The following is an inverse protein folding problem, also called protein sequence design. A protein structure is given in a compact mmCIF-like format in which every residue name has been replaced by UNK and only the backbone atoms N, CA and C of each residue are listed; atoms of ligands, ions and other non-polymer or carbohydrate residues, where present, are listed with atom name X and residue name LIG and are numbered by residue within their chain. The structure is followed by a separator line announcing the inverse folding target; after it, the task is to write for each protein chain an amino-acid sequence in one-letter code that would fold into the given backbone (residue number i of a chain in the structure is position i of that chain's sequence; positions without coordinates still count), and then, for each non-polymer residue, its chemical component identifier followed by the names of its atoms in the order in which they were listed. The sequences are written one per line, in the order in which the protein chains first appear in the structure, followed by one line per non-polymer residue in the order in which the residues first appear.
data_IF_639705666627
#
_entry.id   IF_639705666627
#
_cell.length_a   1.000
_cell.length_b   1.000
_cell.length_c   1.000
_cell.angle_alpha   90.00
_cell.angle_beta   90.00
_cell.angle_gamma   90.00
#
_symmetry.space_group_name_H-M   'P 1'
#
loop_
_entity.id
_entity.type
_entity.pdbx_description
1 polymer ?
#
# COMPACT_ATOMS: atom_id res chain seq x y z
N UNK A 1 -86.39 -17.08 35.08
CA UNK A 1 -85.76 -16.91 36.07
C UNK A 1 -85.05 -15.99 35.95
N UNK A 2 -85.24 -15.10 36.80
CA UNK A 2 -84.85 -13.74 37.26
C UNK A 2 -83.07 -13.36 37.68
N UNK A 3 -82.45 -12.77 37.22
CA UNK A 3 -80.87 -12.01 37.62
C UNK A 3 -81.13 -10.51 37.68
N UNK A 4 -81.14 -9.68 38.31
CA UNK A 4 -81.24 -8.11 38.75
C UNK A 4 -79.80 -7.94 38.06
N UNK A 5 -79.83 -6.73 37.35
CA UNK A 5 -78.48 -6.12 37.81
C UNK A 5 -78.50 -5.03 38.84
N UNK A 6 -77.43 -4.71 39.21
CA UNK A 6 -76.95 -3.64 40.36
C UNK A 6 -76.34 -2.95 39.82
N UNK A 7 -76.74 -1.73 39.50
CA UNK A 7 -76.12 -0.32 39.59
C UNK A 7 -75.35 0.15 40.44
N UNK A 8 -73.64 0.41 40.12
CA UNK A 8 -73.00 0.92 41.12
C UNK A 8 -72.09 2.40 40.76
N UNK A 9 -72.68 3.45 41.16
CA UNK A 9 -72.60 5.08 40.87
C UNK A 9 -70.80 4.54 42.02
N UNK A 10 -70.18 5.02 40.95
CA UNK A 10 -68.92 5.65 41.69
C UNK A 10 -68.81 7.31 41.16
N UNK A 11 -68.32 7.84 41.78
CA UNK A 11 -67.90 9.86 42.62
C UNK A 11 -66.68 8.77 42.42
N UNK A 12 -66.05 9.92 41.00
CA UNK A 12 -64.44 10.42 40.85
C UNK A 12 -64.18 11.89 41.19
N UNK A 13 -63.84 12.03 42.54
CA UNK A 13 -63.11 12.94 42.43
C UNK A 13 -62.03 13.60 41.61
N UNK A 14 -61.75 14.55 40.97
CA UNK A 14 -60.96 15.35 39.87
C UNK A 14 -59.96 15.93 40.61
N UNK A 15 -58.55 15.19 41.40
CA UNK A 15 -57.73 16.19 41.61
C UNK A 15 -56.84 16.72 40.86
N UNK A 16 -56.73 18.18 40.47
CA UNK A 16 -56.16 19.06 39.53
C UNK A 16 -55.13 19.01 40.37
N UNK A 17 -53.95 18.27 40.00
CA UNK A 17 -52.39 18.69 40.19
C UNK A 17 -52.09 19.62 39.18
N UNK A 18 -51.61 20.80 39.59
CA UNK A 18 -50.90 21.79 38.95
C UNK A 18 -49.18 21.17 38.87
N UNK A 19 -48.95 20.59 37.47
CA UNK A 19 -47.40 20.65 37.57
C UNK A 19 -47.27 21.46 36.93
N UNK A 20 -46.05 22.36 37.76
CA UNK A 20 -45.31 23.43 37.34
C UNK A 20 -43.77 22.49 36.48
N UNK A 21 -44.18 22.88 34.66
CA UNK A 21 -42.94 22.76 34.41
C UNK A 21 -41.53 23.49 34.92
N UNK A 22 -40.87 22.65 35.02
CA UNK A 22 -39.45 23.21 35.41
C UNK A 22 -38.94 22.98 33.47
N UNK A 23 -38.77 24.25 33.31
CA UNK A 23 -38.11 24.79 32.02
C UNK A 23 -36.53 23.98 31.91
N UNK A 24 -36.43 23.18 31.38
CA UNK A 24 -34.66 22.31 31.21
C UNK A 24 -33.64 23.63 30.78
N UNK A 25 -32.37 23.87 31.88
CA UNK A 25 -32.08 24.56 31.61
C UNK A 25 -31.05 24.72 30.10
N UNK A 26 -30.67 26.07 29.66
CA UNK A 26 -30.50 26.43 28.32
C UNK A 26 -29.13 25.55 28.25
N UNK A 27 -28.88 24.81 27.03
CA UNK A 27 -27.73 24.60 26.65
C UNK A 27 -26.02 25.45 27.08
N UNK A 28 -25.27 24.49 27.39
CA UNK A 28 -24.10 25.80 28.25
C UNK A 28 -23.68 25.86 26.64
N UNK A 29 -22.85 27.35 26.23
CA UNK A 29 -22.32 26.98 24.85
C UNK A 29 -21.16 26.02 24.64
N UNK A 30 -21.74 25.19 23.73
CA UNK A 30 -20.21 23.96 23.11
C UNK A 30 -19.37 24.99 22.81
N UNK A 31 -18.13 25.36 23.55
CA UNK A 31 -16.84 25.75 23.14
C UNK A 31 -16.39 25.19 21.50
N UNK A 32 -16.45 25.30 20.08
CA UNK A 32 -16.62 24.97 19.38
C UNK A 32 -15.39 23.88 19.36
N UNK A 33 -15.24 22.77 19.35
CA UNK A 33 -14.54 21.86 19.05
C UNK A 33 -13.84 22.39 17.62
N UNK A 34 -12.25 23.35 17.47
CA UNK A 34 -11.90 23.18 16.25
C UNK A 34 -12.23 22.17 15.56
N UNK A 35 -12.98 22.10 14.00
CA UNK A 35 -12.42 20.83 13.35
C UNK A 35 -11.59 20.81 13.10
N UNK A 36 -10.39 19.34 13.50
CA UNK A 36 -9.29 18.77 13.35
C UNK A 36 -9.10 18.72 11.96
N UNK A 37 -8.26 19.28 11.27
CA UNK A 37 -8.06 19.25 9.71
C UNK A 37 -8.35 17.73 9.48
N UNK A 38 -9.08 17.90 8.76
CA UNK A 38 -9.49 16.56 7.65
C UNK A 38 -7.98 16.33 6.86
N UNK A 39 -7.39 15.16 7.32
CA UNK A 39 -6.27 14.89 6.62
C UNK A 39 -6.56 14.54 5.01
N UNK A 40 -6.49 14.86 4.49
CA UNK A 40 -6.42 14.56 2.81
C UNK A 40 -5.54 13.22 2.79
N UNK A 41 -5.98 11.94 1.97
CA UNK A 41 -5.19 10.92 1.67
C UNK A 41 -4.48 11.87 0.49
N UNK A 42 -3.11 11.20 0.02
CA UNK A 42 -2.57 11.84 -1.02
C UNK A 42 -2.92 11.66 -2.23
N UNK A 43 -2.91 12.27 -3.18
CA UNK A 43 -2.89 11.74 -4.45
C UNK A 43 -1.97 10.56 -4.98
N UNK A 44 -2.24 10.06 -6.60
CA UNK A 44 -1.04 9.23 -6.92
C UNK A 44 0.00 10.29 -7.21
N UNK A 45 1.12 9.34 -6.81
CA UNK A 45 2.64 9.79 -6.96
C UNK A 45 3.34 9.45 -8.13
N UNK A 46 2.47 8.02 -8.30
CA UNK A 46 2.91 7.20 -9.91
C UNK A 46 2.62 6.13 -9.58
N UNK A 47 1.85 5.45 -10.84
CA UNK A 47 1.58 4.21 -11.02
C UNK A 47 2.43 3.58 -12.28
N UNK A 48 2.69 2.19 -12.29
CA UNK A 48 3.56 1.69 -13.21
C UNK A 48 2.59 0.32 -13.47
N UNK A 49 2.22 0.07 -14.96
CA UNK A 49 1.31 -1.33 -15.07
C UNK A 49 2.03 -1.99 -16.37
N UNK A 50 3.50 -1.69 -16.33
CA UNK A 50 4.55 -1.93 -17.59
C UNK A 50 3.60 -1.75 -19.46
N UNK A 51 4.74 -1.46 -19.77
CA UNK A 51 4.60 -1.55 -21.18
C UNK A 51 4.00 -2.71 -21.72
N UNK A 52 3.30 -2.96 -22.34
CA UNK A 52 2.40 -4.09 -22.85
C UNK A 52 3.75 -4.60 -23.58
N UNK A 53 3.71 -6.33 -23.45
CA UNK A 53 4.45 -6.54 -24.75
C UNK A 53 3.91 -7.84 -25.81
N UNK A 54 3.83 -8.40 -27.06
CA UNK A 54 3.57 -9.23 -27.45
C UNK A 54 3.24 -10.65 -27.15
N UNK A 55 2.43 -11.29 -26.81
CA UNK A 55 1.63 -11.88 -26.03
C UNK A 55 2.75 -13.86 -26.12
N UNK A 56 2.68 -14.12 -25.26
CA UNK A 56 4.10 -15.24 -24.75
C UNK A 56 6.17 -14.24 -25.02
N UNK A 57 5.76 -13.07 -25.24
CA UNK A 57 6.99 -12.30 -25.41
C UNK A 57 7.72 -12.62 -23.98
N UNK A 58 8.89 -13.20 -23.48
CA UNK A 58 9.89 -13.28 -22.22
C UNK A 58 11.31 -12.11 -22.92
N UNK A 59 10.63 -11.65 -21.64
CA UNK A 59 12.52 -10.58 -21.90
C UNK A 59 13.29 -9.80 -21.20
N UNK A 60 14.21 -9.56 -20.64
CA UNK A 60 14.77 -8.94 -19.41
C UNK A 60 14.19 -7.53 -19.48
N UNK A 61 13.62 -7.37 -18.01
CA UNK A 61 13.40 -5.67 -17.74
C UNK A 61 14.35 -4.78 -17.89
N UNK A 62 13.97 -3.76 -18.80
CA UNK A 62 14.98 -2.72 -19.30
C UNK A 62 13.90 -1.30 -18.36
N UNK A 63 14.52 0.14 -19.20
CA UNK A 63 14.27 1.34 -19.08
C UNK A 63 13.09 1.29 -20.19
N UNK A 64 13.18 0.19 -20.97
CA UNK A 64 11.68 0.58 -21.80
C UNK A 64 10.81 -0.27 -21.71
N UNK A 65 10.77 -1.41 -20.23
CA UNK A 65 9.68 -1.94 -20.05
C UNK A 65 8.66 -1.57 -19.22
N UNK A 66 8.66 0.15 -18.85
CA UNK A 66 8.10 0.68 -18.38
C UNK A 66 7.23 1.79 -18.72
N UNK A 67 6.28 2.12 -18.87
CA UNK A 67 4.90 2.57 -19.16
C UNK A 67 4.98 3.96 -18.69
N UNK A 68 5.37 4.84 -17.73
CA UNK A 68 5.45 5.53 -17.68
C UNK A 68 6.92 6.10 -17.60
N UNK A 69 6.63 7.31 -18.15
CA UNK A 69 8.18 7.97 -18.85
C UNK A 69 8.55 9.50 -17.99
N UNK A 70 8.02 9.14 -16.17
CA UNK A 70 8.38 10.33 -15.35
C UNK A 70 9.27 9.48 -14.28
N UNK A 71 9.53 7.77 -14.81
CA UNK A 71 10.32 6.92 -13.81
C UNK A 71 11.45 6.58 -14.70
N UNK A 72 12.36 6.46 -13.87
CA UNK A 72 13.31 5.29 -14.16
C UNK A 72 13.61 4.16 -12.69
N UNK A 73 13.81 3.45 -14.13
CA UNK A 73 14.01 1.76 -13.14
C UNK A 73 15.04 1.62 -13.14
N UNK A 74 15.58 0.88 -11.83
CA UNK A 74 16.60 0.32 -11.33
C UNK A 74 16.42 -1.01 -10.55
N UNK A 75 17.37 -2.03 -11.04
CA UNK A 75 17.71 -3.03 -10.80
C UNK A 75 18.69 -3.38 -10.12
N UNK A 76 18.58 -4.57 -9.05
CA UNK A 76 19.97 -4.61 -8.05
C UNK A 76 19.89 -5.85 -7.51
N UNK A 77 21.02 -6.40 -7.11
CA UNK A 77 21.00 -7.77 -7.03
C UNK A 77 22.24 -7.62 -8.02
N UNK A 78 22.96 -9.65 -8.11
CA UNK A 78 24.11 -9.65 -8.93
C UNK A 78 23.90 -10.46 -10.24
N UNK A 79 21.98 -10.77 -10.19
CA UNK A 79 21.31 -11.20 -11.29
C UNK A 79 20.22 -10.51 -11.42
N UNK A 80 20.10 -9.42 -10.98
CA UNK A 80 19.24 -8.72 -11.16
C UNK A 80 18.39 -8.29 -12.94
N UNK A 81 19.66 -8.48 -13.72
CA UNK A 81 19.45 -8.62 -15.09
C UNK A 81 18.32 -9.92 -15.69
N UNK A 82 18.50 -10.46 -14.98
CA UNK A 82 17.64 -11.80 -14.99
C UNK A 82 16.28 -11.87 -15.01
N UNK A 83 15.82 -10.73 -14.27
CA UNK A 83 14.65 -9.95 -14.00
C UNK A 83 13.97 -9.97 -15.44
N UNK A 84 12.70 -10.56 -15.43
CA UNK A 84 12.12 -10.70 -16.97
C UNK A 84 11.03 -10.26 -16.68
N UNK A 85 10.34 -9.28 -18.33
CA UNK A 85 8.99 -9.04 -17.93
C UNK A 85 7.92 -9.75 -19.12
N UNK A 86 6.80 -10.36 -18.76
CA UNK A 86 5.90 -11.53 -19.33
C UNK A 86 4.90 -11.06 -19.71
N UNK A 87 3.74 -12.10 -19.88
CA UNK A 87 2.31 -11.97 -19.60
C UNK A 87 1.85 -11.29 -21.06
N UNK A 88 0.36 -10.91 -21.16
CA UNK A 88 -0.38 -10.57 -22.21
C UNK A 88 -1.40 -9.92 -21.73
N UNK A 89 -1.21 -8.38 -22.80
CA UNK A 89 -2.15 -7.05 -22.50
C UNK A 89 -3.66 -7.10 -22.70
N UNK A 90 -4.21 -7.06 -21.36
CA UNK A 90 -5.97 -7.41 -21.31
C UNK A 90 -6.00 -8.56 -21.34
N UNK A 91 -5.03 -9.65 -20.55
CA UNK A 91 -5.40 -10.86 -19.89
C UNK A 91 -5.49 -10.56 -18.50
N UNK A 92 -6.44 -10.97 -17.92
CA UNK A 92 -6.89 -11.02 -16.29
C UNK A 92 -6.05 -12.13 -15.70
N UNK A 93 -6.08 -13.13 -16.40
CA UNK A 93 -5.13 -14.45 -15.76
C UNK A 93 -3.71 -14.36 -15.89
N UNK A 94 -3.22 -13.76 -16.69
CA UNK A 94 -1.76 -13.58 -17.02
C UNK A 94 -1.35 -11.94 -17.61
N UNK A 95 -1.64 -11.08 -16.74
CA UNK A 95 -1.57 -9.88 -17.09
C UNK A 95 -0.23 -9.19 -17.33
N UNK A 96 0.20 -8.87 -18.15
CA UNK A 96 1.84 -8.15 -18.11
C UNK A 96 2.61 -7.69 -16.84
N UNK A 97 3.72 -8.70 -16.79
CA UNK A 97 3.96 -8.27 -15.07
C UNK A 97 5.96 -8.52 -15.11
N UNK A 98 6.40 -8.46 -14.22
CA UNK A 98 7.33 -8.68 -14.22
C UNK A 98 7.59 -9.65 -13.25
N UNK A 99 8.55 -10.47 -13.64
CA UNK A 99 8.92 -11.85 -13.24
C UNK A 99 10.48 -12.10 -12.43
N UNK A 100 10.32 -12.63 -11.45
CA UNK A 100 11.60 -12.71 -10.75
C UNK A 100 12.17 -14.04 -11.22
N UNK A 101 11.54 -15.19 -11.08
CA UNK A 101 11.75 -16.83 -11.39
C UNK A 101 13.73 -16.64 -11.74
N UNK A 102 13.84 -16.20 -12.74
CA UNK A 102 15.26 -16.29 -13.39
C UNK A 102 16.56 -15.75 -12.39
N UNK A 103 16.38 -15.12 -11.18
CA UNK A 103 16.82 -14.41 -10.45
C UNK A 103 17.94 -15.78 -9.84
N UNK A 104 18.89 -16.25 -10.32
CA UNK A 104 19.75 -17.18 -9.16
C UNK A 104 20.26 -16.83 -7.91
N UNK A 105 20.19 -15.46 -7.19
CA UNK A 105 20.00 -14.84 -6.70
C UNK A 105 19.17 -13.61 -5.85
N UNK A 106 19.39 -13.17 -4.84
CA UNK A 106 18.17 -12.33 -4.31
C UNK A 106 18.25 -11.06 -5.37
N UNK A 107 17.43 -10.67 -6.36
CA UNK A 107 17.26 -9.48 -6.71
C UNK A 107 15.92 -8.46 -6.50
N UNK A 108 16.05 -7.50 -6.80
CA UNK A 108 14.99 -6.13 -6.44
C UNK A 108 14.98 -5.01 -7.66
N UNK A 109 13.68 -4.48 -7.38
CA UNK A 109 13.61 -3.26 -8.76
C UNK A 109 13.18 -2.44 -7.53
N UNK A 110 13.63 -1.24 -8.25
CA UNK A 110 12.35 0.01 -7.94
C UNK A 110 12.83 1.18 -9.10
N UNK A 111 12.17 2.32 -8.26
CA UNK A 111 10.87 3.12 -9.61
C UNK A 111 12.17 4.13 -8.57
N UNK A 112 12.42 5.15 -9.29
CA UNK A 112 12.76 6.68 -8.90
C UNK A 112 12.46 7.34 -9.92
N UNK A 113 11.16 8.70 -9.07
CA UNK A 113 10.54 9.43 -10.00
C UNK A 113 11.75 10.53 -10.34
N UNK A 114 12.03 10.99 -11.80
CA UNK A 114 13.46 11.84 -12.03
C UNK A 114 13.01 13.20 -11.50
N UNK A 115 12.13 13.84 -10.84
CA UNK A 115 12.01 15.32 -10.78
C UNK A 115 11.40 15.85 -9.23
N UNK A 116 10.82 14.75 -8.55
CA UNK A 116 10.13 14.25 -7.27
C UNK A 116 10.79 13.37 -6.54
N UNK A 117 11.18 13.31 -4.91
CA UNK A 117 11.14 12.93 -4.18
C UNK A 117 9.44 12.38 -3.50
N UNK A 118 9.41 11.13 -3.26
CA UNK A 118 7.91 10.70 -2.52
C UNK A 118 7.68 11.15 -1.04
N UNK A 119 7.01 12.10 -0.73
CA UNK A 119 6.79 11.80 0.96
C UNK A 119 6.36 11.44 1.33
N UNK A 120 6.57 9.64 2.10
CA UNK A 120 5.83 8.64 2.64
C UNK A 120 4.85 8.58 3.79
N UNK A 121 4.90 10.06 4.17
CA UNK A 121 4.38 10.16 5.86
C UNK A 121 2.91 10.40 5.73
N UNK A 122 2.69 10.15 6.68
CA UNK A 122 0.68 10.65 7.44
C UNK A 122 0.05 9.25 6.33
N UNK A 123 -0.72 9.93 5.33
CA UNK A 123 -1.71 9.07 5.38
C UNK A 123 -1.01 8.13 4.13
N UNK A 124 0.13 8.35 3.38
CA UNK A 124 0.43 7.22 2.14
C UNK A 124 0.87 6.18 2.30
N UNK A 125 0.72 5.23 1.04
CA UNK A 125 0.24 4.10 0.70
C UNK A 125 0.71 3.38 -0.24
N UNK A 126 0.71 2.26 -0.58
CA UNK A 126 1.20 1.11 -1.55
C UNK A 126 0.05 0.34 -2.38
N UNK A 127 -0.19 0.42 -3.05
CA UNK A 127 -0.82 -0.94 -3.98
C UNK A 127 -0.47 -1.53 -5.00
N UNK A 128 -0.08 -2.53 -4.60
CA UNK A 128 0.59 -3.34 -5.82
C UNK A 128 -0.49 -4.81 -6.34
N UNK A 129 -0.19 -5.36 -7.62
CA UNK A 129 -0.91 -6.72 -8.13
C UNK A 129 0.22 -7.70 -8.44
N UNK A 130 -0.11 -8.47 -7.21
CA UNK A 130 1.08 -9.24 -7.05
C UNK A 130 0.90 -10.99 -7.26
N UNK A 131 1.40 -11.84 -7.45
CA UNK A 131 1.38 -13.33 -7.24
C UNK A 131 2.57 -13.78 -7.14
N UNK A 132 2.65 -14.78 -6.09
CA UNK A 132 3.78 -15.40 -5.90
C UNK A 132 3.70 -16.38 -5.33
N UNK A 133 4.93 -18.04 -5.35
CA UNK A 133 4.36 -19.34 -5.56
C UNK A 133 5.42 -19.63 -4.27
N UNK A 134 5.19 -20.88 -3.90
CA UNK A 134 6.39 -21.44 -3.08
C UNK A 134 6.08 -20.61 -1.65
N UNK A 135 7.37 -20.65 -1.35
CA UNK A 135 8.16 -19.28 0.08
C UNK A 135 8.17 -18.23 -0.05
N UNK A 136 8.31 -17.78 -1.74
CA UNK A 136 8.58 -16.49 -2.36
C UNK A 136 7.36 -15.39 -1.34
N UNK A 137 7.85 -14.57 -1.35
CA UNK A 137 7.64 -13.13 -0.97
C UNK A 137 7.96 -11.91 -1.48
N UNK A 138 6.27 -10.86 -1.68
CA UNK A 138 7.37 -10.00 -1.76
C UNK A 138 7.30 -8.77 -0.74
N UNK A 139 8.32 -7.98 -0.61
CA UNK A 139 8.57 -7.27 0.35
C UNK A 139 8.90 -5.48 -0.26
N UNK A 140 8.24 -4.38 0.53
CA UNK A 140 8.57 -3.36 -0.20
C UNK A 140 9.71 -2.92 0.45
N UNK A 141 10.22 -2.10 -0.37
CA UNK A 141 11.96 -1.35 -0.59
C UNK A 141 11.55 0.19 -0.67
N UNK A 142 12.49 0.48 0.15
CA UNK A 142 12.88 2.22 0.24
C UNK A 142 13.77 2.57 -0.14
N UNK A 143 14.44 3.22 -0.63
CA UNK A 143 15.78 4.35 -0.91
C UNK A 143 15.63 5.67 0.06
N UNK A 144 15.88 5.89 0.87
CA UNK A 144 15.91 7.21 1.45
C UNK A 144 16.57 8.26 1.08
N UNK A 145 16.75 9.80 0.79
CA UNK A 145 17.17 11.20 0.41
C UNK A 145 18.61 10.47 0.96
N UNK A 146 19.38 9.81 1.53
CA UNK A 146 20.66 9.97 2.67
C UNK A 146 21.34 9.02 1.34
N UNK A 147 20.51 7.95 1.06
CA UNK A 147 20.89 6.55 0.53
C UNK A 147 20.89 5.54 0.97
N UNK A 148 20.38 5.61 2.68
CA UNK A 148 19.96 4.65 3.53
C UNK A 148 18.31 3.70 2.48
N UNK A 149 18.69 2.38 2.47
CA UNK A 149 18.26 1.19 1.58
C UNK A 149 17.62 0.87 3.22
N UNK A 150 16.33 0.61 2.97
CA UNK A 150 14.87 -0.05 4.16
C UNK A 150 14.21 -0.95 3.24
N UNK A 151 14.51 -2.44 3.94
CA UNK A 151 13.06 -2.93 3.24
C UNK A 151 11.91 -3.22 4.40
N UNK A 152 10.89 -3.05 4.10
CA UNK A 152 9.33 -3.66 5.57
C UNK A 152 9.29 -4.38 5.58
N UNK A 153 8.37 -4.61 6.55
CA UNK A 153 7.99 -6.09 7.34
C UNK A 153 7.22 -6.84 6.47
N UNK A 154 6.51 -5.83 6.01
CA UNK A 154 4.90 -6.51 5.06
C UNK A 154 5.26 -7.07 3.92
N UNK A 155 4.54 -8.38 3.86
CA UNK A 155 4.51 -9.30 2.87
C UNK A 155 3.62 -9.66 2.76
N UNK A 156 3.58 -10.01 1.02
CA UNK A 156 2.89 -10.76 -0.11
C UNK A 156 3.36 -12.08 0.04
N UNK A 157 2.51 -13.27 0.38
CA UNK A 157 3.27 -14.66 0.00
C UNK A 157 2.62 -15.40 -0.86
N UNK A 158 2.63 -16.37 -0.95
CA UNK A 158 2.25 -17.23 -2.09
C UNK A 158 0.63 -17.60 -2.18
N UNK A 159 0.36 -17.17 -3.34
CA UNK A 159 -1.11 -16.71 -3.95
C UNK A 159 -0.96 -17.77 -5.21
N UNK A 160 -2.78 -18.64 -5.03
CA UNK A 160 -2.90 -18.92 -6.22
C UNK A 160 -3.41 -18.11 -7.07
N UNK A 161 -3.94 -16.64 -7.00
CA UNK A 161 -4.67 -16.22 -8.28
C UNK A 161 -3.49 -14.90 -7.90
N UNK A 162 -4.11 -13.75 -8.50
CA UNK A 162 -3.63 -12.67 -8.52
C UNK A 162 -3.69 -11.71 -7.79
N UNK A 163 -3.25 -11.17 -6.67
CA UNK A 163 -3.88 -10.90 -5.48
C UNK A 163 -3.68 -8.84 -5.57
N UNK A 164 -4.65 -7.90 -5.65
CA UNK A 164 -4.51 -6.91 -5.72
C UNK A 164 -4.62 -6.34 -3.93
N UNK A 165 -3.48 -5.96 -3.24
CA UNK A 165 -3.24 -5.43 -2.02
C UNK A 165 -2.74 -4.49 -2.09
N UNK A 166 -3.48 -2.75 -0.88
CA UNK A 166 -3.18 -1.35 -0.61
C UNK A 166 -2.98 -2.23 0.90
N UNK A 167 -1.92 -1.41 1.40
CA UNK A 167 -1.28 -0.70 2.76
C UNK A 167 -0.63 0.26 3.16
N UNK A 168 -1.08 1.16 3.97
CA UNK A 168 -0.54 2.42 5.16
C UNK A 168 0.99 2.12 4.78
N UNK A 169 1.72 2.88 4.72
CA UNK A 169 3.20 3.01 4.48
C UNK A 169 3.55 3.17 6.00
N UNK A 170 2.49 3.64 7.21
CA UNK A 170 2.86 4.58 8.40
C UNK A 170 2.41 2.96 9.39
N UNK A 171 1.98 1.77 8.82
CA UNK A 171 1.97 0.52 9.30
C UNK A 171 2.92 -0.56 9.33
N UNK A 172 4.18 -0.01 8.11
CA UNK A 172 5.25 -0.91 8.28
C UNK A 172 6.70 -0.37 9.04
N UNK A 173 7.02 -1.64 9.37
CA UNK A 173 7.85 -1.69 10.29
C UNK A 173 9.46 -1.74 9.16
N UNK A 174 10.23 -0.94 9.27
CA UNK A 174 11.53 -0.86 8.17
C UNK A 174 12.75 -1.54 8.97
N UNK A 175 13.43 -2.56 8.45
CA UNK A 175 14.96 -2.92 8.56
C UNK A 175 15.66 -2.71 7.13
N UNK A 176 16.73 -2.59 8.57
CA UNK A 176 18.14 -2.10 7.39
C UNK A 176 17.78 -3.12 6.00
N UNK A 177 18.53 -2.74 4.47
CA UNK A 177 18.51 -3.67 3.50
C UNK A 177 20.02 -3.32 2.95
N UNK A 178 21.05 -4.24 3.13
CA UNK A 178 22.02 -4.26 1.95
C UNK A 178 21.56 -4.50 0.91
N UNK A 179 21.41 -3.59 -0.05
CA UNK A 179 21.01 -3.50 -1.24
C UNK A 179 22.03 -4.39 -2.77
N UNK A 180 23.56 -4.06 -1.75
CA UNK A 180 24.30 -4.74 -3.25
C UNK A 180 24.16 -6.68 -2.89
N UNK A 181 23.86 -6.90 -1.45
CA UNK A 181 23.59 -8.06 -1.78
C UNK A 181 21.89 -9.23 -1.38
N UNK A 182 21.37 -7.96 -1.22
CA UNK A 182 19.75 -8.11 -0.92
C UNK A 182 19.42 -9.16 0.34
N UNK A 183 20.38 -8.86 0.98
CA UNK A 183 19.95 -9.20 2.46
C UNK A 183 19.62 -7.74 3.46
N UNK A 184 18.70 -8.55 4.37
CA UNK A 184 18.75 -7.77 5.84
C UNK A 184 19.03 -8.17 6.81
N UNK A 185 19.98 -7.56 8.03
CA UNK A 185 20.62 -8.21 9.10
C UNK A 185 18.97 -8.26 9.97
N UNK A 186 18.14 -7.46 9.70
CA UNK A 186 17.13 -8.09 10.65
C UNK A 186 17.11 -6.73 12.00
N UNK A 187 18.29 -5.88 11.56
CA UNK A 187 17.81 -4.95 12.39
C UNK A 187 16.81 -3.48 12.12
N UNK A 188 15.79 -3.40 13.03
CA UNK A 188 14.49 -2.83 12.70
C UNK A 188 15.38 -1.00 12.98
N UNK A 189 14.61 0.23 11.72
CA UNK A 189 15.00 0.81 11.95
C UNK A 189 13.77 1.87 11.96
N UNK A 190 13.57 2.63 13.73
CA UNK A 190 13.35 3.16 14.43
C UNK A 190 12.83 4.33 14.14
N UNK A 191 11.81 4.98 13.27
CA UNK A 191 11.34 6.14 12.82
C UNK A 191 12.30 6.73 11.61
N UNK A 192 12.69 6.16 10.63
CA UNK A 192 12.81 6.20 9.26
C UNK A 192 12.17 7.35 8.90
N UNK A 193 13.20 8.76 8.37
CA UNK A 193 12.54 9.44 7.48
C UNK A 193 12.40 9.75 6.17
N UNK A 194 10.73 9.26 6.32
CA UNK A 194 10.58 8.96 4.97
C UNK A 194 9.87 10.13 4.47
N UNK A 195 10.05 11.26 4.82
CA UNK A 195 9.37 12.54 4.09
C UNK A 195 10.45 13.02 2.70
N UNK A 196 11.26 12.58 2.31
CA UNK A 196 12.26 12.41 0.95
C UNK A 196 12.58 11.00 0.90
N UNK A 197 11.68 10.29 0.17
CA UNK A 197 12.00 8.55 -0.39
C UNK A 197 12.76 8.85 -1.60
N UNK A 198 14.13 8.75 -2.05
CA UNK A 198 14.43 8.70 -3.46
C UNK A 198 13.96 7.66 -4.83
N UNK A 199 13.81 6.11 -4.10
CA UNK A 199 13.61 4.85 -4.49
C UNK A 199 12.29 4.45 -4.03
N UNK A 200 11.69 3.67 -4.55
CA UNK A 200 10.96 2.59 -3.80
C UNK A 200 10.01 1.49 -4.93
N UNK A 201 10.47 0.62 -4.25
CA UNK A 201 10.28 -0.59 -5.27
C UNK A 201 9.56 -2.01 -4.24
N UNK A 202 10.16 -3.05 -4.60
CA UNK A 202 10.54 -4.42 -4.03
C UNK A 202 11.25 -5.41 -4.36
N UNK A 203 11.24 -6.17 -3.33
CA UNK A 203 12.25 -7.21 -3.65
C UNK A 203 11.93 -8.37 -3.03
N UNK A 204 12.20 -9.58 -3.64
CA UNK A 204 12.24 -11.09 -3.39
C UNK A 204 13.75 -11.60 -2.70
N UNK A 205 12.98 -11.38 -1.54
CA UNK A 205 14.69 -12.01 -1.04
C UNK A 205 15.09 -13.70 -0.67
N UNK A 206 13.98 -14.35 -1.83
CA UNK A 206 14.95 -15.32 -2.25
C UNK A 206 15.43 -16.15 -3.38
N UNK A 207 16.18 -16.50 -3.73
CA UNK A 207 16.40 -16.73 -5.02
C UNK A 207 15.48 -17.70 -6.30
N UNK A 208 15.06 -17.18 -7.31
CA UNK A 208 14.19 -17.60 -8.11
C UNK A 208 14.81 -19.38 -8.49
N UNK A 209 13.76 -20.19 -8.63
CA UNK A 209 13.85 -21.61 -9.13
C UNK A 209 13.72 -21.42 -10.66
N UNK A 210 13.84 -20.76 -11.70
CA UNK A 210 13.71 -20.82 -13.09
C UNK A 210 12.25 -21.46 -13.42
N UNK A 211 12.35 -21.94 -14.72
CA UNK A 211 10.72 -22.05 -15.11
C UNK A 211 10.62 -23.66 -14.42
N UNK A 212 10.79 -23.92 -13.24
CA UNK A 212 10.53 -25.10 -12.48
C UNK A 212 9.29 -25.29 -11.80
N UNK A 213 9.10 -25.84 -11.14
CA UNK A 213 8.12 -25.90 -10.23
C UNK A 213 8.42 -25.63 -8.62
N UNK A 214 9.50 -24.98 -8.57
CA UNK A 214 9.77 -23.92 -7.20
C UNK A 214 9.33 -23.02 -6.70
N UNK A 215 9.59 -21.66 -6.96
CA UNK A 215 9.25 -20.34 -6.63
C UNK A 215 9.08 -19.45 -7.39
N UNK A 216 8.45 -18.34 -7.23
CA UNK A 216 8.79 -17.03 -7.74
C UNK A 216 7.68 -16.09 -7.22
N UNK A 217 8.09 -14.82 -8.12
CA UNK A 217 7.35 -13.98 -7.63
C UNK A 217 7.33 -13.05 -9.01
N UNK A 218 5.65 -12.23 -8.60
CA UNK A 218 5.19 -11.65 -10.28
C UNK A 218 4.63 -10.24 -9.46
N UNK A 219 4.79 -9.22 -10.17
CA UNK A 219 4.51 -8.09 -9.78
C UNK A 219 3.53 -7.49 -11.50
N UNK A 220 2.53 -6.95 -11.61
CA UNK A 220 1.90 -6.59 -12.38
C UNK A 220 1.40 -4.92 -12.49
N UNK A 221 1.08 -4.53 -11.28
CA UNK A 221 0.70 -3.26 -10.88
C UNK A 221 1.72 -3.05 -9.88
N UNK A 222 2.21 -1.65 -10.05
CA UNK A 222 2.54 -0.70 -8.51
C UNK A 222 1.94 0.71 -8.74
N UNK A 223 1.10 1.06 -7.52
CA UNK A 223 0.59 2.67 -7.37
C UNK A 223 1.32 3.03 -6.27
N UNK A 224 1.75 3.95 -5.82
CA UNK A 224 1.99 4.98 -4.77
C UNK A 224 1.77 6.10 -4.21
N UNK A 225 0.54 6.28 -3.58
CA UNK A 225 0.10 7.62 -3.21
C UNK A 225 0.85 8.21 -1.97
N UNK A 226 1.27 9.49 -2.63
CA UNK A 226 2.37 10.13 -1.48
C UNK A 226 2.08 11.91 -2.12
N UNK A 227 2.24 12.92 -1.44
CA UNK A 227 3.05 13.63 -1.62
C UNK A 227 3.99 14.36 -2.31
N UNK A 228 4.47 14.72 -3.68
CA UNK A 228 5.86 15.24 -4.15
C UNK A 228 6.37 16.30 -3.46
N UNK A 229 8.00 16.05 -3.52
CA UNK A 229 8.99 16.76 -2.70
C UNK A 229 9.93 17.07 -4.09
N UNK A 230 9.73 18.47 -4.54
CA UNK A 230 10.85 18.61 -6.02
C UNK A 230 11.93 17.81 -5.39
N UNK A 231 12.89 17.75 -6.29
CA UNK A 231 14.18 17.44 -6.57
C UNK A 231 15.01 18.90 -6.43
N UNK A 232 15.90 19.51 -5.26
CA UNK A 232 16.44 20.65 -5.83
C UNK A 232 17.23 20.16 -6.85
N UNK A 233 17.13 21.26 -7.62
CA UNK A 233 18.50 20.86 -8.83
C UNK A 233 19.73 21.46 -8.57
N UNK A 234 20.48 20.51 -8.20
CA UNK A 234 21.81 20.75 -7.92
C UNK A 234 22.22 21.58 -9.29
N UNK A 235 22.20 23.02 -8.65
CA UNK A 235 23.45 24.00 -9.37
C UNK A 235 24.92 23.00 -8.78
N UNK A 236 24.87 22.83 -10.23
CA UNK A 236 26.44 22.71 -10.81
C UNK A 236 27.52 24.16 -11.41
#
# INVERSE_FOLDING_TARGET
MSRRLYASLAVAAALTCSVYAQQPPAPAPQGGRGAAPCVTRPPVFFSEDWRQTPANDEHPVTQQSIGNASLEIKLYGSTAKEIQLTGTANNENNPTHVWTGLCSTPCALAFRHKTNYADLTGLARIRWNTKTSGFHQIRPIVKLADGTWLVGDRTDGSTRDWLVTEFNVADVRWLKLDIERIVTTGNIVERPDLSKVDEIGFVDLMPGSGHGAGGWSDVAQVDVFAASVPRTASTK
#
